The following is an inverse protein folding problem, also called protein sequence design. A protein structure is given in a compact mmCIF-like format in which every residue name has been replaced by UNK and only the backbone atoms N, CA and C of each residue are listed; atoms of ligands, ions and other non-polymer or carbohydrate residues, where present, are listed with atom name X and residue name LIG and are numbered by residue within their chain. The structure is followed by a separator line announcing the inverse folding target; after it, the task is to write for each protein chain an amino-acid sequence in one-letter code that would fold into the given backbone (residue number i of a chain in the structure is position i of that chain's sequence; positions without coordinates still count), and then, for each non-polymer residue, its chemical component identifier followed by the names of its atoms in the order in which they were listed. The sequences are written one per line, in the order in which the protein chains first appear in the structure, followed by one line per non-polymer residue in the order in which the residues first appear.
data_IF_929495331940
#
_entry.id   IF_929495331940
#
_cell.length_a   1.000
_cell.length_b   1.000
_cell.length_c   1.000
_cell.angle_alpha   90.00
_cell.angle_beta   90.00
_cell.angle_gamma   90.00
#
_symmetry.space_group_name_H-M   'P 1'
#
loop_
_entity.id
_entity.type
_entity.pdbx_description
1 polymer ?
#
# COMPACT_ATOMS: atom_id res chain seq x y z
N UNK A 1 -4.31 -10.62 -2.20
CA UNK A 1 -3.97 -12.34 -3.06
C UNK A 1 -3.02 -12.18 -3.71
N UNK A 2 -2.45 -13.42 -3.84
CA UNK A 2 -0.99 -13.70 -4.64
C UNK A 2 -1.31 -13.29 -5.42
N UNK A 3 0.19 -12.59 -5.88
CA UNK A 3 0.32 -12.14 -7.81
C UNK A 3 0.15 -11.08 -7.79
N UNK A 4 -0.80 -10.48 -9.28
CA UNK A 4 -1.31 -8.79 -9.51
C UNK A 4 -2.21 -8.74 -9.37
N UNK A 5 -3.29 -8.49 -8.22
CA UNK A 5 -4.55 -7.78 -8.25
C UNK A 5 -5.28 -6.41 -8.36
N UNK A 6 -6.39 -6.37 -9.00
CA UNK A 6 -7.08 -5.27 -8.72
C UNK A 6 -8.53 -5.53 -8.23
N UNK A 7 -8.31 -4.63 -7.28
CA UNK A 7 -9.49 -4.30 -6.45
C UNK A 7 -9.90 -3.14 -6.47
N UNK A 8 -11.27 -3.32 -6.08
CA UNK A 8 -12.33 -1.89 -5.92
C UNK A 8 -13.19 -2.19 -4.47
N UNK A 9 -13.52 -0.98 -3.68
CA UNK A 9 -14.32 -1.26 -2.64
C UNK A 9 -15.89 -0.98 -3.06
N UNK A 10 -15.74 0.34 -3.64
CA UNK A 10 -17.02 0.76 -4.26
C UNK A 10 -17.34 2.13 -3.41
N UNK A 11 -18.75 1.99 -2.91
CA UNK A 11 -19.19 2.66 -1.70
C UNK A 11 -19.18 2.18 -0.51
N UNK A 12 -18.69 3.37 0.57
CA UNK A 12 -18.63 2.57 1.81
C UNK A 12 -17.32 2.73 2.71
N UNK A 13 -17.58 2.63 3.98
CA UNK A 13 -16.06 2.25 4.24
C UNK A 13 -15.56 1.11 4.38
N UNK A 14 -14.53 0.68 2.89
CA UNK A 14 -14.11 -0.17 2.64
C UNK A 14 -13.00 -0.93 3.18
N UNK A 15 -11.90 -2.12 3.91
CA UNK A 15 -10.81 -2.34 4.78
C UNK A 15 -10.20 -3.18 2.92
N UNK A 16 -9.03 -3.15 2.64
CA UNK A 16 -8.49 -3.80 2.24
C UNK A 16 -7.26 -4.49 2.92
N UNK A 17 -6.96 -6.03 2.99
CA UNK A 17 -5.87 -6.32 3.56
C UNK A 17 -5.05 -7.42 2.95
N UNK A 18 -3.37 -6.81 3.14
CA UNK A 18 -2.63 -7.73 2.83
C UNK A 18 -1.72 -8.54 4.05
N UNK A 19 -1.67 -9.92 3.50
CA UNK A 19 -1.22 -10.71 4.44
C UNK A 19 0.15 -10.98 3.57
N UNK A 20 1.02 -12.03 4.26
CA UNK A 20 2.36 -12.49 4.37
C UNK A 20 2.46 -13.44 3.09
N UNK A 21 1.16 -13.91 2.65
CA UNK A 21 0.39 -14.77 1.60
C UNK A 21 0.32 -13.77 -0.06
N UNK A 22 0.16 -12.43 0.26
CA UNK A 22 -0.11 -12.04 -0.80
C UNK A 22 1.05 -11.53 -1.48
N UNK A 23 2.03 -11.38 -0.98
CA UNK A 23 4.03 -10.68 -1.13
C UNK A 23 4.50 -11.41 -2.00
N UNK A 24 4.85 -10.95 -3.21
CA UNK A 24 5.63 -11.45 -4.20
C UNK A 24 7.03 -12.07 -3.67
N UNK A 25 7.69 -12.24 -4.54
CA UNK A 25 9.62 -12.42 -4.20
C UNK A 25 10.20 -11.12 -4.87
N UNK A 26 11.57 -11.09 -4.46
CA UNK A 26 12.23 -10.02 -5.10
C UNK A 26 12.57 -10.06 -6.42
N UNK A 27 12.76 -11.38 -6.96
CA UNK A 27 12.57 -11.55 -8.67
C UNK A 27 11.44 -11.02 -9.28
N UNK A 28 10.09 -11.67 -8.79
CA UNK A 28 8.73 -11.25 -9.09
C UNK A 28 7.86 -10.06 -8.22
N UNK A 29 8.10 -9.04 -7.95
CA UNK A 29 7.56 -8.66 -6.85
C UNK A 29 5.69 -8.76 -7.13
N UNK A 30 4.79 -8.65 -6.16
CA UNK A 30 3.39 -8.39 -6.72
C UNK A 30 3.33 -7.05 -7.15
N UNK A 31 2.28 -6.79 -8.02
CA UNK A 31 1.67 -5.41 -8.46
C UNK A 31 0.35 -5.32 -8.72
N UNK A 32 -0.36 -4.95 -7.46
CA UNK A 32 -1.72 -4.88 -6.81
C UNK A 32 -1.90 -3.14 -7.38
N UNK A 33 -3.48 -2.87 -7.42
CA UNK A 33 -3.66 -1.57 -8.00
C UNK A 33 -5.32 -1.62 -7.14
N UNK A 34 -5.38 -0.71 -6.26
CA UNK A 34 -6.41 -0.50 -5.33
C UNK A 34 -7.34 0.72 -6.53
N UNK A 35 -8.85 0.81 -6.86
CA UNK A 35 -9.02 1.39 -7.97
C UNK A 35 -9.85 2.73 -7.70
N UNK A 36 -10.12 2.99 -6.13
CA UNK A 36 -11.15 3.63 -5.82
C UNK A 36 -11.11 4.26 -4.58
N UNK A 37 -9.61 4.20 -4.21
CA UNK A 37 -8.87 4.41 -2.35
C UNK A 37 -10.00 5.42 -2.09
N UNK A 38 -10.58 5.83 -1.57
CA UNK A 38 -11.02 6.96 -0.22
C UNK A 38 -10.47 7.11 0.64
N UNK A 39 -9.22 7.74 0.70
CA UNK A 39 -8.16 8.15 2.17
C UNK A 39 -9.05 9.15 3.22
N UNK A 40 -10.04 9.29 3.35
CA UNK A 40 -11.13 9.54 4.40
C UNK A 40 -12.46 8.27 4.77
N UNK A 41 -12.19 7.24 4.29
CA UNK A 41 -13.35 5.94 4.92
C UNK A 41 -12.90 5.21 4.37
N UNK A 42 -11.82 4.73 3.48
CA UNK A 42 -11.15 3.59 3.75
C UNK A 42 -9.72 3.00 4.49
N UNK A 43 -9.66 1.95 4.63
CA UNK A 43 -8.61 1.44 5.54
C UNK A 43 -7.56 0.41 4.39
N UNK A 44 -6.46 0.78 4.36
CA UNK A 44 -5.64 0.04 3.54
C UNK A 44 -4.61 -0.70 5.37
N UNK A 45 -5.17 -2.18 4.97
CA UNK A 45 -4.79 -2.97 6.43
C UNK A 45 -3.10 -3.54 5.92
N UNK A 46 -1.99 -3.12 6.41
CA UNK A 46 -0.90 -3.53 6.43
C UNK A 46 -0.37 -4.32 7.45
N UNK A 47 -1.00 -4.51 8.47
CA UNK A 47 -0.49 -4.80 10.08
C UNK A 47 0.56 -6.07 9.94
N UNK A 48 -0.07 -6.71 9.21
CA UNK A 48 0.76 -8.57 9.01
C UNK A 48 1.77 -8.39 8.45
N UNK A 49 1.76 -7.10 7.88
CA UNK A 49 3.17 -7.13 7.00
C UNK A 49 4.30 -6.08 7.61
N UNK A 50 3.52 -5.07 8.33
CA UNK A 50 4.50 -3.97 9.14
C UNK A 50 4.88 -4.43 10.72
N UNK A 51 3.79 -4.53 11.29
CA UNK A 51 3.91 -4.74 12.90
C UNK A 51 5.12 -5.48 13.49
N UNK A 52 5.79 -6.60 12.73
CA UNK A 52 6.68 -7.70 13.34
C UNK A 52 8.04 -6.83 12.67
N UNK A 53 8.08 -6.08 12.09
CA UNK A 53 9.20 -5.02 11.35
C UNK A 53 9.66 -5.92 10.77
N UNK A 54 9.33 -7.14 10.09
CA UNK A 54 10.10 -7.95 8.75
C UNK A 54 10.16 -7.01 7.18
N UNK A 55 8.94 -6.00 7.28
CA UNK A 55 8.93 -5.09 5.87
C UNK A 55 8.82 -3.65 6.62
N UNK A 56 8.97 -3.02 5.92
CA UNK A 56 9.18 -1.84 5.96
C UNK A 56 8.01 -1.30 4.43
N UNK A 57 7.55 0.08 4.75
CA UNK A 57 7.02 0.46 3.82
C UNK A 57 7.67 2.09 3.15
N UNK A 58 7.80 2.18 1.85
CA UNK A 58 7.92 3.31 1.30
C UNK A 58 7.12 3.76 0.43
N UNK A 59 6.73 5.15 0.20
CA UNK A 59 5.99 5.98 -0.38
C UNK A 59 6.45 6.44 -2.41
N UNK A 60 6.05 5.92 -3.15
CA UNK A 60 6.59 6.28 -4.48
C UNK A 60 6.06 7.50 -5.52
N UNK A 61 6.75 8.08 -6.20
CA UNK A 61 5.87 8.89 -7.63
C UNK A 61 6.39 7.86 -8.40
N UNK A 62 5.84 7.15 -9.19
CA UNK A 62 6.44 6.57 -10.04
C UNK A 62 5.89 6.56 -11.18
N UNK A 63 4.69 8.28 -11.61
CA UNK A 63 4.51 9.18 -12.65
C UNK A 63 3.37 9.13 -13.01
N UNK A 64 2.65 7.92 -12.52
CA UNK A 64 1.07 7.82 -12.57
C UNK A 64 0.12 8.86 -12.17
N UNK A 65 0.57 9.62 -11.05
CA UNK A 65 -0.19 11.11 -10.65
C UNK A 65 -0.88 10.19 -9.61
N UNK A 66 -0.43 8.99 -9.31
CA UNK A 66 -1.17 8.34 -8.17
C UNK A 66 -0.32 7.75 -7.27
N UNK A 67 -0.65 7.52 -6.11
CA UNK A 67 0.61 7.12 -4.57
C UNK A 67 0.66 5.76 -5.15
N UNK A 68 1.70 5.40 -5.36
CA UNK A 68 2.49 4.19 -5.44
C UNK A 68 3.04 3.28 -3.71
N UNK A 69 2.85 2.63 -2.84
CA UNK A 69 3.60 2.23 -1.94
C UNK A 69 4.13 0.86 -2.12
N UNK A 70 5.39 0.63 -1.59
CA UNK A 70 6.50 -0.52 -2.23
C UNK A 70 6.53 -0.97 -0.05
N UNK A 71 6.15 -2.17 -0.40
CA UNK A 71 6.22 -3.04 0.61
C UNK A 71 7.50 -3.62 0.74
N UNK A 72 8.83 -3.40 1.46
CA UNK A 72 10.01 -4.30 1.16
C UNK A 72 10.50 -5.15 2.19
N UNK A 73 11.20 -5.66 1.85
CA UNK A 73 11.91 -6.88 2.33
C UNK A 73 13.15 -6.76 3.53
N UNK A 74 13.82 -7.16 4.78
CA UNK A 74 14.25 -6.96 5.45
C UNK A 74 15.86 -6.73 4.88
N UNK A 75 15.86 -6.82 3.60
CA UNK A 75 17.18 -6.46 2.49
C UNK A 75 16.69 -5.38 1.94
N UNK A 76 15.64 -4.86 1.93
CA UNK A 76 15.26 -3.28 1.71
C UNK A 76 15.14 -3.63 -0.23
N UNK A 77 14.12 -4.76 -0.41
CA UNK A 77 14.13 -4.89 -1.90
C UNK A 77 12.67 -4.83 -1.76
N UNK A 78 12.11 -4.40 -2.99
CA UNK A 78 10.37 -4.52 -3.10
C UNK A 78 10.27 -6.16 -3.69
N UNK A 79 9.00 -6.29 -2.79
CA UNK A 79 8.33 -7.39 -2.80
C UNK A 79 7.08 -7.17 -3.36
N UNK A 80 6.37 -6.20 -2.90
CA UNK A 80 5.02 -5.92 -3.11
C UNK A 80 4.87 -4.11 -3.53
N UNK A 81 4.19 -3.86 -5.03
CA UNK A 81 4.14 -3.10 -5.00
C UNK A 81 2.47 -2.70 -4.95
N UNK A 82 2.24 -1.38 -4.17
CA UNK A 82 0.48 -1.31 -4.76
C UNK A 82 0.27 0.13 -4.81
N UNK A 83 -0.69 0.58 -6.38
CA UNK A 83 -0.55 1.35 -6.44
C UNK A 83 -2.03 2.56 -5.55
N UNK A 84 -2.30 2.99 -5.05
CA UNK A 84 -4.01 3.56 -4.54
C UNK A 84 -3.98 4.71 -5.38
N UNK A 85 -5.12 4.31 -6.79
CA UNK A 85 -6.00 5.14 -7.70
C UNK A 85 -6.74 5.98 -6.48
N UNK A 86 -6.79 7.14 -6.60
CA UNK A 86 -7.86 8.04 -5.70
C UNK A 86 -6.79 8.90 -4.79
N UNK A 87 -5.53 8.55 -4.51
CA UNK A 87 -4.70 8.79 -3.63
C UNK A 87 -3.50 9.85 -4.40
N UNK A 88 -3.96 11.13 -4.98
CA UNK A 88 -2.78 11.90 -5.50
C UNK A 88 -1.47 12.71 -4.53
N UNK A 89 -0.74 12.35 -5.60
CA UNK A 89 0.65 12.89 -5.05
C UNK A 89 0.75 14.50 -5.47
N UNK A 90 0.33 15.09 -4.24
CA UNK A 90 0.48 16.94 -4.39
C UNK A 90 1.59 17.22 -3.92
N UNK A 91 2.68 16.64 -4.32
CA UNK A 91 4.52 16.62 -3.97
C UNK A 91 5.36 15.57 -3.48
N UNK A 92 5.52 15.38 -2.44
CA UNK A 92 6.62 14.30 -2.33
C UNK A 92 5.29 13.08 -1.76
N UNK A 93 5.50 11.91 -2.44
CA UNK A 93 5.00 10.65 -2.15
C UNK A 93 5.33 9.93 -0.20
N UNK A 94 6.66 10.42 0.03
CA UNK A 94 6.64 9.86 1.45
C UNK A 94 5.73 11.32 2.02
N UNK A 95 5.26 12.47 2.10
CA UNK A 95 5.22 13.15 3.05
C UNK A 95 3.39 12.79 2.91
N UNK A 96 2.41 11.85 1.20
CA UNK A 96 1.76 11.41 0.80
C UNK A 96 1.41 10.19 1.90
N UNK A 97 2.10 9.70 1.70
CA UNK A 97 2.61 8.17 2.70
C UNK A 97 2.29 8.43 4.17
N UNK A 98 2.96 9.43 4.77
CA UNK A 98 3.02 9.58 6.56
C UNK A 98 1.53 10.44 6.44
N UNK A 99 1.10 10.82 5.68
CA UNK A 99 -0.07 11.69 6.07
C UNK A 99 -1.47 10.46 6.23
N UNK A 100 -1.41 9.47 5.57
CA UNK A 100 -1.82 8.26 5.71
C UNK A 100 -1.77 7.27 6.75
N UNK A 101 -0.37 7.14 7.24
CA UNK A 101 -0.23 6.69 8.04
C UNK A 101 -0.65 7.21 9.25
N UNK A 102 -0.45 8.43 9.55
CA UNK A 102 -1.19 9.69 10.48
C UNK A 102 -2.47 9.92 10.51
N UNK A 103 -2.98 9.90 9.71
CA UNK A 103 -4.64 9.46 10.04
C UNK A 103 -5.15 8.17 10.40
N UNK A 104 -4.35 7.30 9.76
CA UNK A 104 -5.24 5.61 9.80
C UNK A 104 -5.93 5.44 9.03
N UNK A 105 -5.55 5.53 7.63
CA UNK A 105 -6.08 5.17 6.50
C UNK A 105 -5.11 4.40 6.10
N UNK A 106 -3.90 3.83 6.84
CA UNK A 106 -3.12 3.05 6.43
C UNK A 106 -2.83 2.54 7.77
N UNK A 107 -3.08 1.28 7.96
CA UNK A 107 -3.26 0.47 8.99
C UNK A 107 -1.85 -0.42 9.43
N UNK A 108 -0.60 0.06 9.74
CA UNK A 108 0.30 -0.41 10.09
C UNK A 108 0.96 -1.56 11.28
N UNK A 109 -0.31 -1.01 12.72
CA UNK A 109 -0.58 -1.80 13.51
C UNK A 109 0.55 -1.63 14.79
N UNK A 110 1.02 -0.62 14.52
CA UNK A 110 1.96 -0.20 15.79
C UNK A 110 1.09 1.17 16.35
#
# INVERSE_FOLDING_TARGET
GAGNDVLTGGAGEDEFVWNSSDVGTVAMPAHDTVMDFDDTDDVLNLSDLLSDGSHTIEGINNGSGDLQLNIKDSSNNTVQEIELTGVSISGDAVAAMQSLLDSGAINDGI
#
